data_IF_731482335555
#
_entry.id   IF_731482335555
#
_cell.length_a   1.000
_cell.length_b   1.000
_cell.length_c   1.000
_cell.angle_alpha   90.00
_cell.angle_beta   90.00
_cell.angle_gamma   90.00
#
_symmetry.space_group_name_H-M   'P 1'
#
loop_
_entity.id
_entity.type
_entity.pdbx_description
1 polymer ?
#
# COMPACT_ATOMS: atom_id res chain seq x y z
N UNK A 1 33.95 11.94 -12.09
CA UNK A 1 33.51 13.21 -12.05
C UNK A 1 32.88 13.42 -10.75
N UNK A 2 33.18 14.49 -10.25
CA UNK A 2 31.64 15.09 -9.42
C UNK A 2 30.49 14.82 -9.42
N UNK A 3 30.00 15.31 -11.05
CA UNK A 3 28.85 15.19 -11.55
C UNK A 3 27.90 14.38 -11.78
N UNK A 4 28.97 12.80 -11.70
CA UNK A 4 27.99 12.00 -11.95
C UNK A 4 27.90 10.98 -10.71
N UNK A 5 29.28 11.41 -9.80
CA UNK A 5 28.74 10.89 -8.05
C UNK A 5 27.81 11.57 -7.67
N UNK A 6 27.54 12.85 -7.51
CA UNK A 6 26.35 13.47 -6.98
C UNK A 6 25.45 12.98 -7.66
N UNK A 7 25.01 13.04 -9.03
CA UNK A 7 23.76 12.53 -9.15
C UNK A 7 23.33 10.72 -9.17
N UNK A 8 24.61 9.48 -9.04
CA UNK A 8 24.24 8.74 -8.30
C UNK A 8 23.87 8.57 -7.01
N UNK A 9 24.23 9.70 -6.58
CA UNK A 9 23.78 10.01 -4.84
C UNK A 9 22.50 10.28 -4.96
N UNK A 10 22.25 10.99 -5.77
CA UNK A 10 20.25 11.61 -5.44
C UNK A 10 19.74 10.62 -5.96
N UNK A 11 19.78 9.81 -7.31
CA UNK A 11 19.42 9.10 -8.12
C UNK A 11 19.03 7.74 -6.83
N UNK A 12 20.18 7.75 -6.09
CA UNK A 12 19.92 6.65 -4.94
C UNK A 12 19.14 6.69 -3.59
N UNK A 13 19.21 7.98 -3.00
CA UNK A 13 18.30 8.82 -2.33
C UNK A 13 16.49 8.43 -2.97
N UNK A 14 16.35 8.64 -4.29
CA UNK A 14 15.02 8.83 -4.32
C UNK A 14 14.21 7.56 -4.49
N UNK A 15 15.32 6.51 -5.15
CA UNK A 15 14.63 5.12 -4.87
C UNK A 15 14.67 4.46 -3.29
N UNK A 16 15.24 5.03 -2.47
CA UNK A 16 15.45 4.33 -0.98
C UNK A 16 14.68 5.27 -0.38
N UNK A 17 14.69 6.39 -1.01
CA UNK A 17 13.08 7.28 -0.06
C UNK A 17 11.39 6.77 -0.75
N UNK A 18 11.21 6.08 -1.97
CA UNK A 18 9.99 6.10 -2.46
C UNK A 18 10.28 4.28 -1.96
N UNK A 19 10.68 3.23 -1.87
CA UNK A 19 10.92 2.28 -1.36
C UNK A 19 10.36 2.21 -0.04
N UNK A 20 10.94 3.47 1.21
CA UNK A 20 10.12 3.43 2.51
C UNK A 20 9.05 3.84 2.60
N UNK A 21 8.53 4.55 1.50
CA UNK A 21 7.21 5.42 1.70
C UNK A 21 5.73 4.22 1.11
N UNK A 22 6.77 3.45 0.27
CA UNK A 22 5.88 2.01 -0.48
C UNK A 22 5.74 0.91 0.78
N UNK A 23 6.46 0.70 1.29
CA UNK A 23 6.89 -0.29 2.04
C UNK A 23 5.72 0.21 3.56
N UNK A 24 5.67 1.32 3.73
CA UNK A 24 5.02 2.40 4.88
C UNK A 24 3.15 2.11 4.50
N UNK A 25 2.99 2.23 3.05
CA UNK A 25 1.95 2.57 2.80
C UNK A 25 1.34 1.11 2.26
N UNK A 26 1.79 0.32 2.22
CA UNK A 26 1.68 -1.25 2.50
C UNK A 26 1.41 -1.54 3.84
N UNK A 27 2.28 -1.29 5.11
CA UNK A 27 1.71 -1.59 6.15
C UNK A 27 0.90 -0.90 6.57
N UNK A 28 0.72 0.07 6.50
CA UNK A 28 -0.99 0.97 7.08
C UNK A 28 -1.70 0.45 6.10
N UNK A 29 -1.71 -0.35 4.88
CA UNK A 29 -3.22 -0.75 4.64
C UNK A 29 -3.49 -2.13 4.94
N UNK A 30 -2.38 -2.54 5.72
CA UNK A 30 -2.76 -4.54 6.03
C UNK A 30 -3.04 -4.10 7.28
N UNK A 31 -2.65 -3.51 8.32
CA UNK A 31 -2.61 -3.15 9.87
C UNK A 31 -4.34 -2.34 9.82
N UNK A 32 -4.93 -1.39 8.63
CA UNK A 32 -6.36 -1.17 8.35
C UNK A 32 -7.31 -1.96 8.44
N UNK A 33 -7.09 -3.02 7.48
CA UNK A 33 -7.62 -4.17 6.87
C UNK A 33 -7.28 -5.19 7.65
N UNK A 34 -6.92 -5.56 8.40
CA UNK A 34 -6.72 -6.49 9.74
C UNK A 34 -7.34 -5.94 10.89
N UNK A 35 -7.49 -4.61 10.96
CA UNK A 35 -8.69 -3.80 12.26
C UNK A 35 -9.91 -3.55 11.74
N UNK A 36 -10.33 -3.86 10.26
CA UNK A 36 -11.62 -3.70 9.85
C UNK A 36 -12.30 -5.37 10.02
N UNK A 37 -10.98 -6.43 9.34
CA UNK A 37 -11.65 -7.81 9.96
C UNK A 37 -11.82 -8.10 11.37
N UNK A 38 -11.14 -7.45 12.24
CA UNK A 38 -11.65 -7.59 13.84
C UNK A 38 -12.70 -6.90 14.13
N UNK A 39 -13.31 -5.91 13.57
CA UNK A 39 -14.05 -5.02 14.37
C UNK A 39 -15.46 -5.71 13.71
N UNK A 40 -15.44 -6.16 12.71
CA UNK A 40 -16.62 -6.94 11.94
C UNK A 40 -16.68 -8.47 12.66
N UNK A 41 -15.85 -8.74 12.89
CA UNK A 41 -15.11 -9.88 13.77
C UNK A 41 -16.43 -10.25 15.24
N UNK A 42 -16.30 -9.06 16.09
CA UNK A 42 -16.92 -8.77 16.97
C UNK A 42 -18.26 -8.23 16.87
N UNK A 43 -18.62 -7.35 15.43
CA UNK A 43 -19.95 -7.06 15.38
C UNK A 43 -20.70 -8.42 14.92
N UNK A 44 -19.84 -9.07 14.04
CA UNK A 44 -20.59 -10.65 14.17
C UNK A 44 -21.25 -11.31 15.46
N UNK A 45 -19.94 -11.30 15.91
CA UNK A 45 -20.25 -12.28 17.18
C UNK A 45 -21.59 -11.47 18.45
N UNK A 46 -21.41 -10.02 18.57
CA UNK A 46 -22.40 -9.48 19.25
C UNK A 46 -24.15 -9.79 18.70
N UNK A 47 -24.48 -9.70 17.77
CA UNK A 47 -24.88 -9.58 16.92
C UNK A 47 -25.39 -10.97 16.85
N UNK A 48 -25.18 -12.49 17.01
CA UNK A 48 -25.12 -13.59 17.41
C UNK A 48 -25.55 -13.85 18.50
N UNK A 49 -24.49 -13.11 19.44
CA UNK A 49 -25.37 -13.14 20.73
C UNK A 49 -26.46 -13.11 21.27
N UNK A 50 -26.98 -11.37 20.65
CA UNK A 50 -28.03 -10.97 20.81
C UNK A 50 -29.52 -11.90 20.40
N UNK A 51 -29.07 -11.75 19.28
CA UNK A 51 -30.08 -13.09 18.73
C UNK A 51 -30.32 -14.66 18.97
N UNK A 52 -29.38 -14.83 19.94
CA UNK A 52 -29.85 -16.26 20.66
C UNK A 52 -30.61 -15.72 21.31
N UNK A 53 -30.57 -15.14 22.55
CA UNK A 53 -31.64 -14.49 23.51
C UNK A 53 -32.92 -14.05 22.69
N UNK A 54 -33.22 -14.31 21.81
CA UNK A 54 -34.49 -13.99 20.85
C UNK A 54 -34.82 -15.07 20.06
N UNK A 55 -34.13 -15.87 20.19
CA UNK A 55 -34.94 -17.51 19.96
C UNK A 55 -34.32 -18.14 18.88
N UNK A 56 -34.13 -19.08 18.29
CA UNK A 56 -33.64 -19.50 16.67
C UNK A 56 -33.95 -19.21 15.81
N UNK A 57 -35.00 -18.44 15.58
CA UNK A 57 -35.06 -18.08 14.41
C UNK A 57 -34.49 -16.75 14.04
N UNK A 58 -34.16 -15.96 15.27
CA UNK A 58 -33.49 -14.91 15.44
C UNK A 58 -31.84 -14.98 15.23
N UNK A 59 -31.55 -15.76 15.91
CA UNK A 59 -30.17 -16.77 15.55
C UNK A 59 -29.69 -16.71 14.12
N UNK A 60 -30.98 -17.84 13.25
CA UNK A 60 -30.29 -18.28 12.20
C UNK A 60 -30.23 -16.90 11.43
N UNK A 61 -31.39 -15.81 11.55
CA UNK A 61 -31.08 -14.66 10.37
C UNK A 61 -29.53 -13.95 11.14
N UNK A 62 -29.17 -13.61 12.11
CA UNK A 62 -28.13 -12.97 12.51
C UNK A 62 -26.72 -13.98 12.19
N UNK A 63 -26.74 -15.09 12.33
CA UNK A 63 -25.66 -15.72 11.60
C UNK A 63 -25.54 -15.77 10.18
N UNK A 64 -26.82 -15.65 9.28
CA UNK A 64 -26.71 -15.35 7.77
C UNK A 64 -26.09 -13.95 7.54
N UNK A 65 -26.83 -12.78 8.03
CA UNK A 65 -25.90 -11.06 8.39
C UNK A 65 -24.52 -11.16 8.80
N UNK A 66 -24.20 -11.80 9.83
CA UNK A 66 -22.49 -12.21 10.07
C UNK A 66 -22.15 -12.56 9.17
N UNK A 67 -22.20 -13.46 8.67
CA UNK A 67 -21.84 -14.45 7.57
C UNK A 67 -21.61 -13.21 5.93
N UNK A 68 -22.48 -12.18 6.04
CA UNK A 68 -22.35 -11.53 5.06
C UNK A 68 -21.85 -10.33 5.28
N UNK A 69 -21.88 -9.65 6.54
CA UNK A 69 -20.95 -8.37 6.79
C UNK A 69 -19.40 -9.09 6.87
N UNK A 70 -19.06 -10.35 7.19
CA UNK A 70 -17.52 -10.82 6.94
C UNK A 70 -17.35 -10.93 5.41
N UNK A 71 -18.02 -11.55 4.54
CA UNK A 71 -17.72 -11.83 2.93
C UNK A 71 -17.44 -9.98 2.44
N UNK A 72 -18.08 -9.15 2.92
CA UNK A 72 -18.05 -7.67 2.68
C UNK A 72 -16.77 -6.93 2.94
N UNK A 73 -16.90 -7.30 3.94
CA UNK A 73 -15.42 -6.62 4.71
C UNK A 73 -13.99 -7.53 4.48
N UNK A 74 -13.96 -8.63 4.08
CA UNK A 74 -12.97 -9.32 3.60
C UNK A 74 -12.94 -8.79 2.42
N UNK A 75 -13.23 -8.32 1.00
CA UNK A 75 -13.86 -7.60 -0.08
C UNK A 75 -13.24 -6.41 0.14
N UNK A 76 -13.75 -5.46 1.15
CA UNK A 76 -12.88 -4.40 1.55
C UNK A 76 -11.91 -4.04 1.76
N UNK A 77 -11.16 -5.07 2.77
CA UNK A 77 -9.73 -5.35 2.86
C UNK A 77 -8.84 -5.66 2.35
N UNK A 78 -9.42 -6.64 1.25
CA UNK A 78 -8.53 -7.50 0.06
C UNK A 78 -8.04 -5.96 -0.89
N UNK A 79 -10.04 -5.13 -1.29
CA UNK A 79 -9.35 -3.99 -1.97
C UNK A 79 -8.69 -3.03 -1.47
N UNK A 80 -8.33 -2.75 -0.36
CA UNK A 80 -7.68 -1.74 0.42
C UNK A 80 -6.62 -1.98 0.23
N UNK A 81 -5.94 -3.50 0.48
CA UNK A 81 -4.28 -3.62 0.16
C UNK A 81 -4.45 -3.83 -1.42
N UNK A 82 -4.76 -4.23 -2.10
CA UNK A 82 -4.27 -4.12 -3.72
C UNK A 82 -4.72 -2.33 -4.05
N UNK A 83 -5.08 -1.39 -3.56
CA UNK A 83 -5.31 0.06 -3.76
C UNK A 83 -3.75 0.23 -4.03
N UNK A 84 -3.38 0.09 -2.32
CA UNK A 84 -2.09 0.07 -1.78
C UNK A 84 -1.31 0.16 -2.26
N UNK A 85 -1.13 -1.25 -2.92
CA UNK A 85 0.12 -2.54 -3.51
C UNK A 85 0.24 -1.40 -5.21
N UNK A 86 -1.05 -1.05 -5.54
CA UNK A 86 -0.42 -0.27 -6.61
C UNK A 86 -0.38 1.20 -6.99
N UNK A 87 -0.30 1.71 -5.64
CA UNK A 87 0.04 3.33 -5.37
C UNK A 87 1.26 2.50 -5.21
N UNK A 88 1.86 2.03 -4.19
CA UNK A 88 3.04 1.72 -3.47
C UNK A 88 4.43 1.15 -5.10
N UNK A 89 3.70 0.33 -6.11
CA UNK A 89 4.27 0.18 -6.77
C UNK A 89 4.30 1.24 -8.11
N UNK A 90 3.57 1.97 -8.60
CA UNK A 90 3.54 3.18 -8.93
C UNK A 90 4.64 4.52 -8.48
N UNK A 91 4.57 4.22 -7.28
CA UNK A 91 5.64 5.27 -6.22
C UNK A 91 7.04 5.01 -6.55
N UNK A 92 7.42 3.91 -6.73
CA UNK A 92 8.91 3.13 -6.93
C UNK A 92 8.96 3.29 -8.14
N UNK A 93 7.79 2.81 -9.41
CA UNK A 93 8.26 3.07 -10.73
C UNK A 93 8.41 4.76 -10.96
N UNK A 94 7.87 5.66 -10.40
CA UNK A 94 7.84 7.00 -10.80
C UNK A 94 9.60 7.18 -10.10
N UNK A 95 10.03 6.68 -9.21
CA UNK A 95 11.29 7.15 -8.60
C UNK A 95 12.23 6.94 -9.43
N UNK A 96 11.92 5.09 -9.80
CA UNK A 96 12.99 4.56 -10.63
C UNK A 96 13.07 5.73 -11.84
N UNK A 97 12.18 5.93 -12.93
CA UNK A 97 12.14 6.77 -13.89
C UNK A 97 12.60 8.02 -13.73
N UNK A 98 12.98 8.77 -12.77
CA UNK A 98 13.12 9.97 -11.92
C UNK A 98 14.80 9.93 -11.80
N UNK A 99 15.08 8.93 -11.47
CA UNK A 99 16.75 8.46 -10.66
C UNK A 99 17.36 8.13 -12.55
N UNK A 100 16.83 7.50 -12.90
CA UNK A 100 17.21 7.18 -14.43
C UNK A 100 17.38 8.13 -15.73
N UNK A 101 16.17 9.08 -15.10
CA UNK A 101 16.25 10.52 -15.99
C UNK A 101 17.58 11.73 -15.12
N UNK A 102 17.70 11.65 -14.01
CA UNK A 102 19.00 12.42 -12.97
C UNK A 102 20.41 11.70 -13.84
N UNK A 103 20.34 10.62 -13.99
CA UNK A 103 21.59 9.63 -13.96
C UNK A 103 21.85 10.07 -15.83
N UNK A 104 21.42 10.22 -16.23
CA UNK A 104 21.19 10.75 -17.79
C UNK A 104 21.58 12.09 -18.04
N UNK A 105 20.94 13.14 -17.68
CA UNK A 105 21.29 14.71 -17.48
C UNK A 105 22.32 14.87 -17.04
N UNK A 106 23.24 14.14 -15.87
CA UNK A 106 24.65 14.26 -15.44
C UNK A 106 25.30 13.67 -16.38
N UNK A 107 25.36 12.94 -17.09
CA UNK A 107 26.29 12.26 -17.92
C UNK A 107 26.58 13.01 -19.54
N UNK A 108 24.98 13.66 -19.86
CA UNK A 108 24.85 14.42 -21.13
C UNK A 108 25.80 15.83 -20.87
N UNK A 109 25.76 15.86 -19.29
CA UNK A 109 26.35 17.25 -18.81
C UNK A 109 27.76 17.09 -19.23
N UNK A 110 28.36 15.97 -18.50
CA UNK A 110 29.65 15.30 -18.31
C UNK A 110 30.34 15.80 -20.24
N UNK A 111 29.53 15.04 -20.55
CA UNK A 111 29.89 14.61 -21.48
C UNK A 111 29.84 16.36 -22.92
N UNK A 112 29.10 17.45 -22.50
CA UNK A 112 29.31 18.37 -23.04
C UNK A 112 30.27 19.40 -22.51
N UNK A 113 30.68 18.91 -21.39
CA UNK A 113 32.13 19.80 -20.41
C UNK A 113 33.01 19.16 -21.08
N UNK A 114 33.42 18.02 -21.49
CA UNK A 114 34.64 17.25 -22.08
C UNK A 114 34.39 17.89 -23.88
N UNK A 115 33.99 18.07 -24.37
CA UNK A 115 33.80 18.80 -25.66
C UNK A 115 34.04 20.10 -25.51
N UNK A 116 34.08 20.85 -24.71
CA UNK A 116 34.11 22.12 -24.26
C UNK A 116 35.99 22.63 -24.23
N UNK A 117 36.33 21.46 -23.82
CA UNK A 117 37.65 21.14 -23.30
C UNK A 117 38.75 21.08 -24.22
#
# INVERSE_FOLDING_TARGET
>A
DKILADADKQAAQIINEAQKQADAINRAAQEAADKLKAEAQKQSENMIADAKKKGPIAEAAAKKAAEQLKKETDKKAEKLIAEAKNNSDKLVSEAQRQSEKIRSDARNQVDKLMDIK
#
